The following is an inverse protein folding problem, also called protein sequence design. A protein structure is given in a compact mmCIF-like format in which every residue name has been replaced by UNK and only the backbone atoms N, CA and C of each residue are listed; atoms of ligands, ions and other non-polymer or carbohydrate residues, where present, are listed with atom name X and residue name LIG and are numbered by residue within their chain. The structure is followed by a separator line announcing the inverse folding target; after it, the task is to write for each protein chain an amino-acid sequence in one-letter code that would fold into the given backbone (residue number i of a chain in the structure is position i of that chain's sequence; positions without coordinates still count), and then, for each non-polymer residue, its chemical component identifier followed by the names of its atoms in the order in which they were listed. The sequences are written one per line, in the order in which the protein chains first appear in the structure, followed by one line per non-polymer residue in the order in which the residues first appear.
data_IF_838897194117
#
_entry.id   IF_838897194117
#
_cell.length_a   1.000
_cell.length_b   1.000
_cell.length_c   1.000
_cell.angle_alpha   90.00
_cell.angle_beta   90.00
_cell.angle_gamma   90.00
#
_symmetry.space_group_name_H-M   'P 1'
#
loop_
_entity.id
_entity.type
_entity.pdbx_description
1 polymer ?
#
# COMPACT_ATOMS: atom_id res chain seq x y z
N UNK A 1 74.05 -25.54 -2.14
CA UNK A 1 72.65 -26.52 -2.14
C UNK A 1 71.94 -25.32 -1.48
N UNK A 2 70.93 -24.51 -2.33
CA UNK A 2 70.08 -22.96 -2.29
C UNK A 2 68.90 -24.10 -2.22
N UNK A 3 67.99 -23.66 -1.34
CA UNK A 3 66.93 -23.81 -1.47
C UNK A 3 65.49 -22.67 -1.81
N UNK A 4 65.06 -22.45 -2.80
CA UNK A 4 64.20 -20.90 -2.82
C UNK A 4 62.73 -21.30 -2.48
N UNK A 5 62.11 -21.20 -1.59
CA UNK A 5 60.65 -20.83 -0.74
C UNK A 5 60.14 -19.55 -1.78
N UNK A 6 59.65 -19.19 -2.64
CA UNK A 6 58.85 -18.03 -3.20
C UNK A 6 57.58 -18.19 -2.60
N UNK A 7 57.32 -17.99 -1.64
CA UNK A 7 56.08 -17.16 -1.03
C UNK A 7 55.13 -16.35 -2.27
N UNK A 8 54.57 -17.02 -2.52
CA UNK A 8 53.38 -16.33 -3.82
C UNK A 8 51.69 -15.50 -2.38
N UNK A 9 52.09 -14.46 -2.46
CA UNK A 9 51.18 -13.91 -1.31
C UNK A 9 49.98 -13.34 -2.78
N UNK A 10 49.01 -14.48 -2.72
CA UNK A 10 48.01 -13.99 -3.28
C UNK A 10 47.03 -13.00 -2.60
N UNK A 11 46.82 -11.55 -3.44
CA UNK A 11 46.43 -10.41 -3.04
C UNK A 11 44.63 -11.01 -3.26
N UNK A 12 43.86 -11.69 -2.74
CA UNK A 12 42.60 -11.44 -2.92
C UNK A 12 41.49 -10.49 -2.58
N UNK A 13 41.35 -9.70 -4.11
CA UNK A 13 40.71 -8.71 -4.22
C UNK A 13 39.55 -9.21 -3.68
N UNK A 14 38.71 -8.74 -2.15
CA UNK A 14 37.43 -8.17 -1.85
C UNK A 14 36.54 -7.33 -2.96
N UNK A 15 36.10 -7.67 -4.06
CA UNK A 15 34.64 -7.17 -4.63
C UNK A 15 33.98 -7.07 -3.71
N UNK A 16 34.05 -5.67 -3.21
CA UNK A 16 32.76 -5.40 -2.18
C UNK A 16 31.74 -5.11 -3.49
N UNK A 17 30.92 -6.53 -2.98
CA UNK A 17 29.09 -6.40 -3.87
C UNK A 17 28.74 -5.03 -3.38
N UNK A 18 27.98 -4.86 -5.11
CA UNK A 18 27.25 -3.72 -4.52
C UNK A 18 26.33 -4.21 -3.92
N UNK A 19 24.96 -3.68 -2.55
CA UNK A 19 24.04 -3.90 -2.36
C UNK A 19 23.29 -4.22 -3.18
N UNK A 20 22.71 -4.87 -3.64
CA UNK A 20 21.16 -5.53 -4.27
C UNK A 20 20.51 -4.30 -4.10
N UNK A 21 20.31 -3.21 -5.05
CA UNK A 21 18.98 -2.50 -5.43
C UNK A 21 17.57 -3.27 -5.05
N UNK A 22 17.00 -3.04 -3.88
CA UNK A 22 15.43 -3.71 -3.96
C UNK A 22 14.68 -3.35 -6.00
N UNK A 23 14.52 -4.38 -6.04
CA UNK A 23 13.68 -3.74 -7.24
C UNK A 23 12.45 -2.69 -6.83
N UNK A 24 12.30 -1.59 -7.41
CA UNK A 24 11.40 -1.12 -6.95
C UNK A 24 11.34 0.62 -6.25
N UNK A 25 12.54 0.89 -5.79
CA UNK A 25 12.60 2.77 -5.60
C UNK A 25 13.36 3.22 -6.41
N UNK A 26 12.48 3.81 -7.09
CA UNK A 26 12.96 4.42 -8.50
C UNK A 26 13.74 6.41 -7.78
N UNK A 27 13.21 6.11 -6.31
CA UNK A 27 14.04 6.96 -6.23
C UNK A 27 13.24 8.44 -6.13
N UNK A 28 14.26 9.90 -5.50
CA UNK A 28 12.95 10.75 -5.76
C UNK A 28 13.02 11.52 -7.54
N UNK A 29 12.05 12.22 -7.65
CA UNK A 29 11.92 12.88 -8.87
C UNK A 29 12.06 14.36 -8.44
N UNK A 30 12.79 15.05 -9.49
CA UNK A 30 12.73 16.51 -9.03
C UNK A 30 11.60 17.23 -9.48
N UNK A 31 10.61 16.45 -10.18
CA UNK A 31 9.06 16.87 -10.09
C UNK A 31 8.42 16.72 -8.78
N UNK A 32 8.33 16.25 -8.38
CA UNK A 32 8.05 15.89 -6.78
C UNK A 32 8.76 16.41 -5.50
N UNK A 33 8.05 17.01 -4.42
CA UNK A 33 8.62 17.28 -3.50
C UNK A 33 9.46 16.04 -2.79
N UNK A 34 10.57 15.71 -2.37
CA UNK A 34 11.53 15.01 -1.55
C UNK A 34 10.56 14.07 -0.61
N UNK A 35 9.83 14.17 -0.61
CA UNK A 35 9.04 13.33 0.64
C UNK A 35 7.80 12.94 0.03
N UNK A 36 7.48 12.55 -1.17
CA UNK A 36 6.63 12.18 -2.09
C UNK A 36 7.68 11.42 -3.36
N UNK A 37 6.83 10.24 -4.10
CA UNK A 37 6.98 9.62 -5.51
C UNK A 37 6.62 10.08 -6.55
N UNK A 38 7.38 10.18 -7.94
CA UNK A 38 6.36 10.19 -9.09
C UNK A 38 5.43 9.03 -9.26
N UNK A 39 4.42 9.00 -9.61
CA UNK A 39 3.37 7.92 -10.11
C UNK A 39 3.45 8.30 -11.65
N UNK A 40 3.70 7.73 -12.58
CA UNK A 40 3.69 8.21 -13.81
C UNK A 40 3.69 6.70 -14.82
N UNK A 41 2.37 6.71 -15.65
CA UNK A 41 2.04 5.29 -16.33
C UNK A 41 0.66 4.72 -17.07
N UNK A 42 0.29 4.64 -17.32
CA UNK A 42 -0.91 4.04 -17.87
C UNK A 42 -1.41 3.44 -16.62
N UNK A 43 -3.11 3.32 -16.69
CA UNK A 43 -3.85 2.79 -16.16
C UNK A 43 -4.97 2.19 -16.83
N UNK A 44 -5.18 1.30 -16.30
CA UNK A 44 -6.55 0.90 -17.11
C UNK A 44 -8.06 0.26 -15.98
N UNK A 45 -8.91 0.66 -16.18
CA UNK A 45 -10.28 0.22 -15.35
C UNK A 45 -10.32 -0.90 -14.89
N UNK A 46 -10.05 -2.32 -15.95
CA UNK A 46 -10.14 -3.31 -15.26
C UNK A 46 -8.68 -4.24 -15.75
N UNK A 47 -8.33 -4.93 -14.57
CA UNK A 47 -7.01 -5.92 -14.47
C UNK A 47 -7.52 -6.74 -14.33
N UNK A 48 -7.54 -7.84 -15.05
CA UNK A 48 -7.79 -9.77 -14.62
C UNK A 48 -6.18 -10.24 -14.07
N UNK A 49 -6.34 -11.08 -13.21
CA UNK A 49 -5.09 -11.93 -13.34
C UNK A 49 -5.43 -13.33 -13.33
N UNK A 50 -4.72 -14.45 -13.55
CA UNK A 50 -4.70 -15.75 -13.98
C UNK A 50 -4.30 -16.07 -12.36
N UNK A 51 -5.24 -16.78 -11.36
CA UNK A 51 -5.23 -17.70 -10.07
C UNK A 51 -4.71 -18.95 -10.36
N UNK A 52 -3.45 -19.38 -9.95
CA UNK A 52 -2.60 -20.55 -10.06
C UNK A 52 -2.88 -21.41 -8.84
N UNK A 53 -3.05 -20.75 -7.61
CA UNK A 53 -2.87 -21.18 -6.71
C UNK A 53 -3.90 -20.76 -5.51
N UNK A 54 -5.46 -20.60 -5.81
CA UNK A 54 -5.97 -20.36 -4.87
C UNK A 54 -6.46 -21.19 -3.67
N UNK A 55 -6.64 -19.97 -2.80
CA UNK A 55 -6.87 -20.55 -1.14
C UNK A 55 -7.48 -21.56 -0.95
N UNK A 56 -7.31 -22.80 -0.02
CA UNK A 56 -8.01 -23.48 0.65
C UNK A 56 -9.55 -23.09 1.09
N UNK A 57 -10.57 -23.86 0.41
CA UNK A 57 -11.80 -23.38 0.75
C UNK A 57 -11.81 -22.93 2.13
N UNK A 58 -12.87 -21.39 1.96
CA UNK A 58 -12.44 -20.34 3.11
C UNK A 58 -13.04 -20.69 4.35
N UNK A 59 -11.71 -20.71 5.01
CA UNK A 59 -12.14 -20.46 7.07
C UNK A 59 -12.91 -19.80 6.98
N UNK A 60 -14.08 -19.62 7.19
CA UNK A 60 -15.01 -18.52 7.35
C UNK A 60 -14.82 -18.03 8.93
N UNK A 61 -13.99 -16.83 8.45
CA UNK A 61 -13.42 -15.84 9.70
C UNK A 61 -14.51 -15.04 9.62
N UNK A 62 -15.55 -14.94 10.09
CA UNK A 62 -16.83 -14.45 10.21
C UNK A 62 -17.43 -14.02 9.18
N UNK A 63 -18.46 -13.08 9.44
CA UNK A 63 -19.70 -12.65 8.48
C UNK A 63 -19.14 -12.12 7.22
N UNK A 64 -18.03 -12.36 6.96
CA UNK A 64 -17.49 -11.78 5.57
C UNK A 64 -17.99 -13.27 4.84
N UNK A 65 -19.33 -12.44 3.57
CA UNK A 65 -19.10 -13.56 2.46
C UNK A 65 -17.94 -13.03 1.51
N UNK A 66 -16.60 -14.25 1.95
CA UNK A 66 -15.22 -14.49 1.39
C UNK A 66 -16.23 -14.58 -0.84
N UNK A 67 -16.60 -13.28 -1.05
CA UNK A 67 -16.51 -13.23 -2.46
C UNK A 67 -15.01 -14.36 -3.17
N UNK A 68 -15.48 -15.42 -3.79
CA UNK A 68 -14.35 -16.52 -4.13
C UNK A 68 -13.17 -16.12 -5.29
N UNK A 69 -12.95 -14.83 -5.03
CA UNK A 69 -11.65 -13.92 -5.30
C UNK A 69 -10.37 -13.94 -4.60
N UNK A 70 -10.08 -14.67 -4.03
CA UNK A 70 -8.53 -14.50 -2.98
C UNK A 70 -7.79 -15.61 -3.49
N UNK A 71 -6.85 -15.02 -4.02
CA UNK A 71 -5.94 -15.75 -4.97
C UNK A 71 -4.18 -15.57 -3.85
N UNK A 72 -3.63 -16.92 -3.45
CA UNK A 72 -2.42 -16.84 -3.00
C UNK A 72 -1.25 -16.39 -3.97
N UNK A 73 -1.23 -16.78 -5.22
CA UNK A 73 -0.28 -16.80 -6.19
C UNK A 73 -0.76 -16.93 -7.83
N UNK A 74 -0.61 -15.74 -8.55
CA UNK A 74 -0.83 -15.40 -9.62
C UNK A 74 -0.07 -15.87 -10.30
N UNK A 75 -0.70 -16.61 -11.86
CA UNK A 75 0.26 -16.33 -13.00
C UNK A 75 1.05 -15.12 -13.17
N UNK A 76 2.44 -15.17 -13.28
CA UNK A 76 3.29 -14.04 -13.60
C UNK A 76 3.34 -13.44 -14.91
N UNK A 77 3.20 -11.98 -15.22
CA UNK A 77 2.98 -11.68 -16.49
C UNK A 77 2.17 -12.12 -17.53
N UNK A 78 1.16 -12.47 -16.66
CA UNK A 78 -0.34 -12.75 -17.34
C UNK A 78 -1.46 -11.80 -16.70
N UNK A 79 -1.93 -10.56 -16.98
CA UNK A 79 -2.83 -9.50 -17.13
C UNK A 79 -3.79 -9.01 -18.15
N UNK A 80 -4.66 -9.48 -18.09
CA UNK A 80 -5.78 -8.91 -18.68
C UNK A 80 -5.99 -7.76 -18.61
N UNK A 81 -5.94 -6.79 -19.68
CA UNK A 81 -6.27 -5.34 -19.19
C UNK A 81 -7.40 -5.03 -20.18
N UNK A 82 -8.27 -4.10 -19.55
CA UNK A 82 -9.78 -4.00 -20.09
C UNK A 82 -9.88 -2.41 -19.92
N UNK A 83 -10.63 -1.85 -20.89
CA UNK A 83 -10.75 -0.47 -21.02
C UNK A 83 -10.02 0.55 -21.42
N UNK A 84 -10.28 1.97 -21.66
CA UNK A 84 -9.47 2.91 -21.88
C UNK A 84 -8.02 3.15 -21.35
N UNK A 85 -7.26 3.05 -22.33
CA UNK A 85 -5.83 3.29 -21.26
C UNK A 85 -5.82 4.77 -21.18
N UNK A 86 -5.25 5.11 -19.62
CA UNK A 86 -5.75 6.21 -19.19
C UNK A 86 -4.07 6.72 -18.56
N UNK A 87 -3.48 7.45 -19.14
CA UNK A 87 -2.32 7.96 -18.44
C UNK A 87 -2.58 8.90 -17.26
N UNK A 88 -1.89 8.37 -16.40
CA UNK A 88 -1.57 8.84 -14.69
C UNK A 88 -0.43 9.61 -14.75
N UNK A 89 -0.28 10.82 -14.17
CA UNK A 89 1.06 11.48 -13.45
C UNK A 89 1.03 12.49 -12.32
N UNK A 90 1.46 11.87 -11.52
CA UNK A 90 0.98 12.32 -9.96
C UNK A 90 2.07 12.42 -8.90
N UNK A 91 2.36 12.93 -8.42
CA UNK A 91 3.10 13.12 -7.01
C UNK A 91 2.86 12.55 -5.98
N UNK A 92 2.93 10.93 -5.00
CA UNK A 92 2.18 11.01 -4.25
C UNK A 92 2.87 10.56 -3.09
N UNK A 93 2.88 10.95 -1.76
CA UNK A 93 2.73 10.29 -0.83
C UNK A 93 3.57 9.25 -0.66
N UNK A 94 4.81 9.21 0.54
CA UNK A 94 5.57 8.02 0.00
C UNK A 94 5.32 6.71 1.45
N UNK A 95 4.84 7.87 1.77
CA UNK A 95 4.19 7.02 3.41
C UNK A 95 2.33 7.33 3.80
N UNK A 96 1.93 6.42 4.65
CA UNK A 96 0.29 7.31 4.89
C UNK A 96 1.13 8.19 5.82
N UNK A 97 -0.17 8.98 5.84
CA UNK A 97 -0.24 10.46 7.02
C UNK A 97 0.58 9.93 8.39
N UNK A 98 1.16 10.62 8.88
CA UNK A 98 1.71 12.16 7.75
C UNK A 98 3.22 12.24 7.02
N UNK A 99 3.01 11.01 6.41
CA UNK A 99 3.79 10.66 5.04
C UNK A 99 5.62 11.06 5.80
N UNK A 100 5.53 10.17 7.21
CA UNK A 100 6.84 9.98 7.69
C UNK A 100 7.42 9.11 7.47
N UNK A 101 8.72 8.14 7.43
CA UNK A 101 9.08 6.88 7.64
C UNK A 101 9.19 6.49 9.26
N UNK A 102 8.63 5.74 10.01
CA UNK A 102 8.69 5.41 11.58
C UNK A 102 7.76 5.76 12.13
N UNK A 103 6.87 6.97 11.83
CA UNK A 103 6.00 7.77 12.14
C UNK A 103 4.71 6.56 12.46
N UNK A 104 3.71 6.75 13.17
CA UNK A 104 2.59 5.76 13.21
C UNK A 104 1.61 6.51 12.36
N UNK A 105 1.20 5.97 11.47
CA UNK A 105 0.19 6.71 10.75
C UNK A 105 -1.25 7.25 11.65
N UNK A 106 -1.69 8.07 10.80
CA UNK A 106 -3.04 8.68 11.49
C UNK A 106 -4.39 7.61 11.22
N UNK A 107 -5.35 7.55 12.16
CA UNK A 107 -6.21 6.90 12.11
C UNK A 107 -7.67 7.23 12.47
N UNK A 108 -8.57 6.98 12.91
CA UNK A 108 -9.42 7.32 12.52
C UNK A 108 -9.85 8.74 11.87
N UNK A 109 -9.46 8.25 10.74
CA UNK A 109 -9.89 9.20 9.40
C UNK A 109 -10.83 8.89 8.64
N UNK A 110 -11.42 10.18 8.78
CA UNK A 110 -13.22 10.23 7.74
C UNK A 110 -12.08 11.15 6.43
N UNK A 111 -13.27 10.70 5.43
CA UNK A 111 -12.62 11.10 3.82
C UNK A 111 -12.55 12.16 4.17
N UNK A 112 -13.22 13.04 5.32
CA UNK A 112 -13.98 14.47 4.81
C UNK A 112 -12.77 15.18 5.63
N UNK A 113 -11.98 14.57 6.92
CA UNK A 113 -11.25 14.25 7.59
C UNK A 113 -9.42 14.68 6.63
N UNK A 114 -9.24 13.42 5.79
CA UNK A 114 -8.45 13.14 5.31
C UNK A 114 -8.23 14.60 3.92
N UNK A 115 -9.11 14.59 3.10
CA UNK A 115 -9.15 16.44 2.36
C UNK A 115 -8.86 17.26 2.81
N UNK A 116 -9.15 17.66 4.61
CA UNK A 116 -9.07 18.80 5.15
C UNK A 116 -7.64 18.58 5.58
N UNK A 117 -7.32 17.40 5.87
CA UNK A 117 -5.37 17.69 6.02
C UNK A 117 -4.89 17.44 5.14
N UNK A 118 -5.28 17.31 3.91
CA UNK A 118 -4.46 16.82 2.60
C UNK A 118 -4.33 18.37 2.10
N UNK A 119 -5.64 19.31 2.15
CA UNK A 119 -5.77 20.62 1.53
C UNK A 119 -4.66 21.39 2.63
N UNK A 120 -4.61 21.53 3.65
CA UNK A 120 -3.68 22.23 4.41
C UNK A 120 -2.06 21.98 4.03
N UNK A 121 -1.69 21.19 3.97
CA UNK A 121 -0.38 20.24 3.58
C UNK A 121 -0.47 21.07 1.37
N UNK A 122 -1.16 21.64 1.09
CA UNK A 122 -1.13 22.13 -0.16
C UNK A 122 -1.40 20.46 -1.10
N UNK A 123 -2.14 19.81 -0.66
CA UNK A 123 -1.90 18.61 -1.33
C UNK A 123 -3.89 18.11 -1.23
N UNK A 124 -3.68 16.95 -1.85
CA UNK A 124 -5.43 16.50 -1.71
C UNK A 124 -5.84 15.05 -1.54
N UNK A 125 -6.53 14.27 -1.39
CA UNK A 125 -6.89 13.23 -0.99
C UNK A 125 -6.42 12.59 -2.34
N UNK A 126 -5.73 11.00 -2.51
CA UNK A 126 -4.67 10.85 -4.08
C UNK A 126 -6.40 9.98 -4.34
N UNK A 127 -6.34 10.31 -5.78
CA UNK A 127 -7.66 9.54 -6.41
C UNK A 127 -7.23 8.30 -6.81
N UNK A 128 -8.95 7.29 -6.61
CA UNK A 128 -8.73 5.67 -6.90
C UNK A 128 -8.22 5.24 -7.90
N UNK A 129 -7.99 5.60 -9.11
CA UNK A 129 -7.09 5.46 -10.16
C UNK A 129 -5.56 5.45 -9.64
N UNK A 130 -5.06 6.75 -9.69
CA UNK A 130 -4.04 6.67 -9.14
C UNK A 130 -3.11 6.12 -7.89
N UNK A 131 -3.71 5.32 -6.95
CA UNK A 131 -3.50 4.67 -6.42
C UNK A 131 -3.66 3.58 -6.27
N UNK A 132 -4.23 2.90 -7.15
CA UNK A 132 -4.06 1.80 -8.08
C UNK A 132 -3.17 1.13 -9.03
N UNK A 133 -2.53 2.27 -9.32
CA UNK A 133 -1.17 2.59 -10.58
C UNK A 133 -0.06 2.26 -9.67
N UNK A 134 -0.35 3.31 -8.56
CA UNK A 134 0.89 3.60 -7.59
C UNK A 134 0.96 2.23 -6.76
N UNK A 135 -0.06 1.29 -6.06
CA UNK A 135 0.40 0.12 -5.81
C UNK A 135 0.63 -0.77 -6.92
N UNK A 136 0.18 -0.96 -7.86
CA UNK A 136 0.18 -2.05 -8.91
C UNK A 136 1.98 -2.07 -9.92
N UNK A 137 1.98 -0.75 -9.86
CA UNK A 137 2.98 -0.48 -11.06
C UNK A 137 2.65 -0.46 -12.51
N UNK A 138 3.79 0.14 -13.47
CA UNK A 138 3.32 -0.40 -14.66
C UNK A 138 3.62 -1.78 -15.05
N UNK A 139 3.43 -2.66 -14.52
CA UNK A 139 3.50 -4.46 -15.11
C UNK A 139 1.74 -4.69 -14.23
N UNK A 140 1.42 -3.93 -13.45
CA UNK A 140 -0.11 -3.99 -13.20
C UNK A 140 0.00 -5.37 -12.60
N UNK A 141 0.45 -5.30 -11.20
CA UNK A 141 0.70 -6.41 -9.80
C UNK A 141 -0.18 -6.56 -9.21
N UNK A 142 -1.10 -7.92 -9.27
CA UNK A 142 -1.60 -8.08 -8.17
C UNK A 142 -2.12 -7.23 -6.74
N UNK A 143 -0.22 -7.09 -6.22
CA UNK A 143 0.29 -6.84 -4.93
C UNK A 143 1.14 -5.54 -5.16
N UNK A 144 1.72 -4.77 -4.52
CA UNK A 144 2.57 -3.79 -4.60
C UNK A 144 3.94 -4.75 -4.31
N UNK A 145 4.36 -5.58 -3.80
CA UNK A 145 5.04 -6.33 -4.08
C UNK A 145 5.15 -7.71 -4.93
N UNK A 146 4.19 -8.09 -5.83
CA UNK A 146 4.49 -8.71 -6.93
C UNK A 146 3.40 -9.72 -7.16
N UNK A 147 3.42 -10.96 -7.22
CA UNK A 147 2.59 -11.82 -7.41
C UNK A 147 1.88 -13.06 -6.96
N UNK A 148 2.63 -12.99 -5.84
CA UNK A 148 2.36 -13.44 -4.41
C UNK A 148 2.17 -13.34 -3.42
N UNK A 149 1.16 -13.56 -2.76
CA UNK A 149 0.55 -13.41 -0.85
C UNK A 149 1.60 -13.99 -0.42
N UNK A 150 2.34 -12.94 0.16
CA UNK A 150 3.55 -13.30 1.48
C UNK A 150 3.08 -12.04 2.47
N UNK A 151 2.89 -12.86 3.69
CA UNK A 151 2.40 -12.72 4.83
C UNK A 151 3.47 -11.79 5.84
N UNK A 152 4.52 -11.79 5.48
CA UNK A 152 5.63 -11.66 6.11
C UNK A 152 6.49 -10.26 5.29
N UNK A 153 5.77 -9.35 3.87
CA UNK A 153 6.40 -8.70 3.67
C UNK A 153 5.33 -7.25 3.89
N UNK A 154 3.86 -7.31 4.25
CA UNK A 154 3.34 -6.20 4.59
C UNK A 154 2.87 -6.43 6.33
N UNK A 155 2.42 -5.61 6.52
CA UNK A 155 1.48 -5.60 8.18
C UNK A 155 0.19 -5.89 7.50
N UNK A 156 -0.38 -7.17 7.05
CA UNK A 156 -1.14 -7.43 6.30
C UNK A 156 -1.82 -8.55 7.36
N UNK A 157 -1.36 -9.58 8.27
CA UNK A 157 -1.92 -10.86 8.46
C UNK A 157 -2.10 -11.33 9.79
N UNK A 158 -2.65 -10.01 10.70
CA UNK A 158 -3.00 -9.97 11.62
C UNK A 158 -4.00 -10.75 12.45
N UNK A 159 -4.44 -11.14 13.21
CA UNK A 159 -5.56 -12.09 13.92
C UNK A 159 -6.66 -10.59 13.99
N UNK A 160 -7.47 -11.18 13.61
CA UNK A 160 -8.99 -9.84 13.62
C UNK A 160 -9.28 -10.31 15.17
N UNK A 161 -9.48 -8.84 15.65
CA UNK A 161 -10.16 -8.50 17.15
C UNK A 161 -11.36 -8.13 16.93
N UNK A 162 -12.23 -8.62 17.44
CA UNK A 162 -13.50 -8.34 17.79
C UNK A 162 -13.94 -6.87 18.65
N UNK A 163 -14.54 -6.21 18.03
CA UNK A 163 -15.06 -4.36 18.28
C UNK A 163 -16.06 -5.18 19.36
N UNK A 164 -15.90 -3.81 20.18
CA UNK A 164 -16.93 -3.93 21.74
C UNK A 164 -17.58 -2.76 21.03
N UNK A 165 -18.47 -2.54 20.35
CA UNK A 165 -19.43 -1.47 19.60
C UNK A 165 -19.89 -0.43 20.72
N UNK A 166 -20.14 -0.95 21.90
CA UNK A 166 -20.82 -0.45 23.00
C UNK A 166 -19.76 0.71 23.40
N UNK A 167 -18.56 -0.12 23.73
CA UNK A 167 -17.42 1.38 23.97
C UNK A 167 -16.74 1.89 22.86
N UNK A 168 -17.09 1.42 21.24
CA UNK A 168 -16.51 2.22 20.30
C UNK A 168 -17.67 3.56 20.32
N UNK A 169 -18.65 3.42 20.38
CA UNK A 169 -20.00 4.36 20.45
C UNK A 169 -20.46 5.27 21.41
N UNK A 170 -19.45 4.75 22.44
CA UNK A 170 -19.49 5.11 23.88
C UNK A 170 -18.76 6.70 24.15
N UNK A 171 -18.81 6.90 25.87
CA UNK A 171 -18.08 8.18 25.74
C UNK A 171 -16.32 8.20 25.09
N UNK A 172 -16.31 9.00 25.06
CA UNK A 172 -14.82 9.14 24.31
C UNK A 172 -13.49 8.36 24.89
N UNK A 173 -13.42 8.48 26.16
CA UNK A 173 -12.14 7.71 26.88
C UNK A 173 -12.43 6.56 26.62
N UNK A 174 -13.43 5.79 26.61
CA UNK A 174 -14.09 4.29 25.97
C UNK A 174 -13.61 3.93 24.72
N UNK A 175 -14.01 4.89 23.57
CA UNK A 175 -13.73 4.44 22.30
C UNK A 175 -12.10 5.28 22.07
N UNK A 176 -11.97 5.46 22.51
CA UNK A 176 -9.93 5.61 22.80
C UNK A 176 -9.39 4.48 23.06
N UNK A 177 -10.02 3.63 24.02
CA UNK A 177 -9.52 2.39 25.09
C UNK A 177 -9.77 1.36 23.91
N UNK A 178 -10.70 1.30 23.80
CA UNK A 178 -11.13 0.44 22.78
C UNK A 178 -10.86 0.17 21.58
N UNK A 179 -10.32 1.48 20.86
CA UNK A 179 -9.48 1.67 19.26
C UNK A 179 -8.04 1.29 20.03
N UNK A 180 -7.52 1.78 20.97
CA UNK A 180 -6.12 1.36 21.49
C UNK A 180 -5.91 -0.60 21.07
N UNK A 181 -6.83 -1.18 21.84
CA UNK A 181 -6.67 -2.02 22.37
C UNK A 181 -6.83 -3.33 20.80
N UNK A 182 -7.93 -2.24 19.97
CA UNK A 182 -8.14 -2.70 18.66
C UNK A 182 -6.64 -2.83 17.87
N UNK A 183 -6.11 -1.68 17.85
CA UNK A 183 -4.62 -1.13 17.21
C UNK A 183 -3.43 -2.29 17.03
N UNK A 184 -2.99 -3.10 15.56
CA UNK A 184 -2.33 -3.38 15.55
C UNK A 184 -1.45 -3.00 14.09
N UNK A 185 -1.66 -2.06 13.63
CA UNK A 185 -0.85 -1.21 12.88
C UNK A 185 0.99 -1.12 13.18
N UNK A 186 0.80 -0.73 12.39
CA UNK A 186 3.07 -0.48 12.40
C UNK A 186 3.14 1.05 11.78
N UNK A 187 4.61 1.29 12.63
CA UNK A 187 5.52 2.78 11.89
C UNK A 187 5.11 2.32 10.49
N UNK A 188 4.89 3.46 9.84
CA UNK A 188 4.72 3.44 8.32
C UNK A 188 6.50 3.19 7.82
N UNK A 189 6.66 2.47 6.60
CA UNK A 189 7.81 1.73 6.12
C UNK A 189 8.27 0.89 6.82
N UNK A 190 7.74 0.53 8.19
CA UNK A 190 8.56 -0.40 9.00
C UNK A 190 9.18 -2.14 8.53
N UNK A 191 8.24 -2.61 7.18
CA UNK A 191 8.09 -3.51 5.99
C UNK A 191 9.00 -3.26 5.10
N UNK A 192 10.08 -3.21 5.15
CA UNK A 192 11.09 -2.65 4.32
C UNK A 192 10.58 -2.98 2.77
N UNK A 193 10.60 -4.56 2.16
CA UNK A 193 9.65 -5.00 1.51
C UNK A 193 8.31 -5.16 1.38
N UNK A 194 7.45 -4.09 1.97
CA UNK A 194 6.56 -3.83 1.37
C UNK A 194 6.09 -2.26 0.54
N UNK A 195 7.02 -2.61 -0.51
CA UNK A 195 7.10 -1.02 -1.24
C UNK A 195 6.76 -1.71 -2.92
N UNK A 196 5.63 -0.39 -3.51
CA UNK A 196 5.41 -0.90 -4.61
C UNK A 196 6.54 -0.29 -5.54
N UNK A 197 6.02 -0.30 -6.97
CA UNK A 197 7.37 -0.28 -8.22
C UNK A 197 7.49 0.88 -8.04
N UNK A 198 6.51 2.27 -7.40
CA UNK A 198 6.99 3.20 -7.67
C UNK A 198 7.91 3.70 -6.21
N UNK A 199 8.38 2.83 -5.74
CA UNK A 199 8.97 3.24 -4.02
C UNK A 199 7.45 3.76 -3.08
N UNK A 200 6.35 3.63 -3.08
CA UNK A 200 5.77 3.69 -2.06
C UNK A 200 5.35 2.76 -1.21
N UNK A 201 5.59 2.77 -0.27
CA UNK A 201 5.32 1.80 1.07
C UNK A 201 3.92 1.78 1.74
N UNK A 202 3.52 0.50 2.09
CA UNK A 202 2.78 0.01 2.98
C UNK A 202 0.93 -0.02 2.15
N UNK A 203 1.12 -0.14 0.88
CA UNK A 203 -0.30 -0.29 0.35
C UNK A 203 -0.63 -1.36 0.17
N UNK A 204 -0.27 -2.73 0.76
CA UNK A 204 -0.81 -3.27 1.01
C UNK A 204 -0.91 -3.90 2.78
N UNK A 205 -2.24 -3.86 3.16
CA UNK A 205 -2.07 -4.08 4.54
C UNK A 205 -1.59 -2.36 5.76
N UNK A 206 -1.67 -2.98 6.74
CA UNK A 206 -1.37 -1.36 7.56
C UNK A 206 -2.30 -0.57 7.73
N UNK A 207 -2.80 0.31 7.60
CA UNK A 207 -4.43 1.27 7.43
C UNK A 207 -5.10 1.21 6.29
N UNK A 208 -5.96 0.80 6.04
CA UNK A 208 -7.47 1.01 5.25
C UNK A 208 -7.11 2.75 4.71
N UNK A 209 -6.63 3.15 3.57
CA UNK A 209 -6.77 4.33 3.20
C UNK A 209 -7.47 4.63 2.11
N UNK A 210 -8.25 6.05 3.10
CA UNK A 210 -9.23 6.61 1.72
C UNK A 210 -8.41 7.21 0.80
N UNK A 211 -9.60 7.43 -0.96
CA UNK A 211 -9.37 7.71 -1.97
C UNK A 211 -10.22 8.78 -2.34
N UNK A 212 -10.12 9.77 -3.18
CA UNK A 212 -11.13 9.77 -4.13
C UNK A 212 -11.78 8.99 -5.22
N UNK A 213 -13.21 8.76 -4.72
CA UNK A 213 -13.56 7.54 -5.66
C UNK A 213 -13.99 7.89 -7.43
N UNK A 214 -13.62 6.85 -8.27
CA UNK A 214 -14.49 6.92 -9.38
C UNK A 214 -15.70 7.48 -9.40
N UNK A 215 -16.24 8.26 -10.88
CA UNK A 215 -17.51 8.78 -10.79
C UNK A 215 -18.83 7.79 -10.83
N UNK A 216 -18.07 6.61 -10.97
CA UNK A 216 -19.50 4.92 -10.60
C UNK A 216 -19.56 4.68 -9.36
N UNK A 217 -18.76 5.59 -8.25
CA UNK A 217 -19.03 4.94 -6.70
C UNK A 217 -20.49 5.54 -6.39
N UNK A 218 -20.59 5.05 -5.32
CA UNK A 218 -22.14 5.36 -4.46
C UNK A 218 -21.80 6.90 -3.93
N UNK A 219 -20.32 7.16 -3.19
CA UNK A 219 -19.60 7.94 -2.55
C UNK A 219 -18.81 8.38 -2.69
N UNK A 220 -18.52 9.80 -2.84
CA UNK A 220 -17.18 10.43 -3.23
C UNK A 220 -15.71 10.08 -2.64
N UNK A 221 -15.58 8.87 -1.52
CA UNK A 221 -14.64 8.38 -1.16
C UNK A 221 -14.94 6.78 -0.96
N UNK A 222 -13.65 6.47 -1.51
CA UNK A 222 -13.66 4.31 -0.70
C UNK A 222 -12.33 4.75 0.00
N UNK A 223 -12.25 3.63 0.63
CA UNK A 223 -11.29 3.06 1.16
C UNK A 223 -10.00 2.26 0.32
N UNK A 224 -9.23 1.82 0.20
CA UNK A 224 -8.20 1.00 -0.55
C UNK A 224 -7.37 0.26 0.52
N UNK A 225 -5.85 -0.64 -0.22
CA UNK A 225 -5.14 -1.42 0.33
C UNK A 225 -5.14 -2.82 1.30
N UNK A 226 -6.76 -2.65 2.10
CA UNK A 226 -6.97 -3.01 3.46
C UNK A 226 -5.89 -2.68 4.50
N UNK A 227 -5.89 -3.45 5.89
CA UNK A 227 -5.43 -2.76 6.85
C UNK A 227 -4.54 -4.48 7.13
N UNK A 228 -4.06 -4.06 8.73
CA UNK A 228 -3.44 -5.46 9.49
C UNK A 228 -3.57 -6.72 9.45
N UNK A 229 -5.36 -7.18 9.30
CA UNK A 229 -6.02 -8.16 9.14
C UNK A 229 -6.50 -8.72 7.75
N UNK A 230 -6.25 -8.02 6.95
CA UNK A 230 -6.89 -8.14 5.47
C UNK A 230 -5.39 -8.59 4.52
N UNK A 231 -4.74 -10.03 4.64
CA UNK A 231 -3.86 -10.30 3.68
C UNK A 231 -4.38 -10.15 2.16
N UNK A 232 -5.43 -10.80 2.22
CA UNK A 232 -6.20 -10.97 0.23
C UNK A 232 -6.42 -9.42 -0.27
N UNK A 233 -6.38 -8.23 0.35
CA UNK A 233 -6.67 -7.17 0.04
C UNK A 233 -6.06 -6.17 -1.28
N UNK A 234 -5.66 -6.83 -2.59
CA UNK A 234 -4.75 -6.72 -3.39
C UNK A 234 -4.46 -5.12 -3.76
N UNK A 235 -3.94 -4.84 -4.73
CA UNK A 235 -3.85 -3.34 -5.50
C UNK A 235 -5.31 -2.52 -5.73
N UNK A 236 -6.07 -3.90 -6.11
CA UNK A 236 -7.41 -3.38 -6.69
C UNK A 236 -8.68 -3.67 -6.14
N UNK A 237 -8.43 -3.89 -4.64
CA UNK A 237 -9.38 -4.29 -3.53
C UNK A 237 -9.61 -3.00 -2.95
N UNK A 238 -10.85 -2.56 -3.30
CA UNK A 238 -11.89 -1.77 -2.96
C UNK A 238 -12.62 -1.45 -1.71
N UNK A 239 -13.27 -1.14 -0.83
CA UNK A 239 -14.52 -0.75 -0.14
C UNK A 239 -14.80 0.40 -0.41
N UNK A 240 -16.36 0.42 -1.03
CA UNK A 240 -16.91 1.55 -1.06
C UNK A 240 -18.06 1.81 -0.30
N UNK A 241 -18.32 0.73 0.44
CA UNK A 241 -19.90 0.85 1.68
C UNK A 241 -19.54 1.89 2.52
N UNK A 242 -18.90 2.50 2.48
CA UNK A 242 -18.71 3.84 3.77
C UNK A 242 -19.22 5.38 3.45
N UNK A 243 -20.15 5.87 3.64
CA UNK A 243 -20.37 7.11 3.59
C UNK A 243 -18.38 8.15 3.81
N UNK A 244 -18.88 9.28 3.60
CA UNK A 244 -17.67 10.08 3.56
C UNK A 244 -17.25 10.23 5.11
N UNK A 245 -18.49 9.94 6.07
CA UNK A 245 -18.11 10.49 7.02
C UNK A 245 -17.73 9.65 8.38
N UNK A 246 -17.86 8.62 7.71
CA UNK A 246 -16.91 6.99 8.48
C UNK A 246 -15.36 7.47 8.83
N UNK A 247 -15.07 7.28 10.46
CA UNK A 247 -14.30 6.43 10.80
C UNK A 247 -13.51 5.37 11.48
N UNK A 248 -12.73 4.70 11.86
CA UNK A 248 -12.91 3.98 12.03
C UNK A 248 -11.37 3.35 12.48
N UNK A 249 -10.98 2.83 13.59
CA UNK A 249 -9.76 2.48 14.21
C UNK A 249 -8.04 1.95 13.10
N UNK A 250 -8.66 1.32 12.29
CA UNK A 250 -7.51 0.98 10.83
C UNK A 250 -7.74 1.83 9.36
N UNK A 251 -9.16 3.20 9.82
CA UNK A 251 -9.00 4.25 8.59
C UNK A 251 -7.70 5.04 8.29
N UNK A 252 -7.38 5.11 7.53
CA UNK A 252 -6.37 6.21 7.24
C UNK A 252 -6.06 6.82 6.04
N UNK A 253 -5.08 7.20 5.41
CA UNK A 253 -4.81 8.38 4.27
C UNK A 253 -3.51 8.21 3.66
N UNK A 254 -3.32 8.66 2.37
CA UNK A 254 -2.16 9.51 1.99
C UNK A 254 -2.43 10.65 0.95
N UNK A 255 -1.74 11.63 0.79
CA UNK A 255 -1.74 12.97 -0.14
C UNK A 255 -1.39 12.57 -1.18
N UNK A 256 -2.25 12.82 -2.41
CA UNK A 256 -1.36 13.67 -3.43
C UNK A 256 -1.21 14.64 -4.16
N UNK A 257 -0.39 15.21 -4.71
CA UNK A 257 -0.31 16.74 -6.01
C UNK A 257 -0.31 16.26 -7.36
N UNK A 258 -0.04 17.39 -8.05
CA UNK A 258 0.03 17.51 -9.54
C UNK A 258 2.06 17.62 -9.44
N UNK A 259 2.60 17.25 -10.62
CA UNK A 259 3.88 17.13 -10.08
C UNK A 259 4.51 18.98 -10.82
N UNK A 260 5.76 19.35 -10.52
CA UNK A 260 5.48 20.80 -10.67
C UNK A 260 5.98 20.50 -11.92
N UNK A 261 5.35 21.61 -13.48
CA UNK A 261 5.79 21.68 -14.23
C UNK A 261 7.16 21.76 -14.34
N UNK A 262 8.19 21.42 -14.93
CA UNK A 262 9.44 21.33 -16.06
C UNK A 262 9.54 22.60 -16.07
N UNK A 263 10.51 23.54 -16.14
CA UNK A 263 10.47 24.88 -16.40
C UNK A 263 11.31 24.10 -17.46
#
# INVERSE_FOLDING_TARGET
MIDPWLSLLGLSLLMAGRPATSPGDPGPSPECPGDMRLVDGIHYDSVSHVCVDPPPAPQRAGNLKARDTHCFHYAEDVSVLEGPALPIRVCMDQYEAPNRRGASPIVMASYRSAERWCAKAGKRVCGEREWELACEGPEHLPLSYGWAVNTNLCNSNKGWKAVDFAKFDGPRDAAVKEASKLWQGAPSGRYASCVSPFGIYDMNGNVEEWVTSRESREWPGALMGGFWAKPWTGCRGTNDAHQPTFAFYETGFRCCRSPHANP
#
